data_IF_837168252695
#
_entry.id   IF_837168252695
#
_cell.length_a   1.000
_cell.length_b   1.000
_cell.length_c   1.000
_cell.angle_alpha   90.00
_cell.angle_beta   90.00
_cell.angle_gamma   90.00
#
_symmetry.space_group_name_H-M   'P 1'
#
loop_
_entity.id
_entity.type
_entity.pdbx_description
1 polymer ?
#
# COMPACT_ATOMS: atom_id res chain seq x y z
N UNK A 1 38.01 -18.11 27.48
CA UNK A 1 37.02 -17.86 28.15
C UNK A 1 36.53 -16.38 28.02
N UNK A 2 36.29 -15.67 26.85
CA UNK A 2 35.96 -14.60 26.38
C UNK A 2 34.47 -13.87 27.02
N UNK A 3 34.90 -12.48 27.63
CA UNK A 3 33.81 -11.76 27.78
C UNK A 3 32.53 -11.34 27.21
N UNK A 4 33.11 -11.80 25.61
CA UNK A 4 32.00 -11.45 24.25
C UNK A 4 31.01 -11.99 24.68
N UNK A 5 31.26 -13.60 25.36
CA UNK A 5 29.45 -14.21 25.23
C UNK A 5 29.00 -13.95 26.42
N UNK A 6 29.16 -13.12 27.76
CA UNK A 6 27.97 -12.30 28.37
C UNK A 6 27.51 -10.94 28.12
N UNK A 7 27.89 -10.43 27.16
CA UNK A 7 27.52 -9.46 26.45
C UNK A 7 26.47 -9.58 24.78
N UNK A 8 26.87 -10.66 24.72
CA UNK A 8 25.75 -11.13 23.19
C UNK A 8 24.37 -11.51 24.47
N UNK A 9 24.46 -12.21 25.32
CA UNK A 9 23.25 -12.51 26.15
C UNK A 9 22.60 -11.05 26.65
N UNK A 10 23.68 -9.85 27.04
CA UNK A 10 22.84 -8.90 27.90
C UNK A 10 22.19 -7.87 26.57
N UNK A 11 22.88 -7.68 24.95
CA UNK A 11 21.79 -7.66 24.18
C UNK A 11 20.90 -8.26 23.47
N UNK A 12 20.55 -9.14 23.87
CA UNK A 12 19.05 -10.14 23.51
C UNK A 12 18.23 -9.78 24.36
N UNK A 13 18.40 -9.01 25.06
CA UNK A 13 17.43 -9.02 26.31
C UNK A 13 16.87 -7.26 26.51
N UNK A 14 17.51 -6.67 25.66
CA UNK A 14 16.99 -5.49 25.57
C UNK A 14 15.98 -4.97 24.30
N UNK A 15 15.83 -6.39 23.32
CA UNK A 15 14.51 -6.33 22.34
C UNK A 15 12.71 -6.73 23.15
N UNK A 16 12.77 -6.40 24.32
CA UNK A 16 11.15 -6.74 24.64
C UNK A 16 11.08 -5.31 25.01
N UNK A 17 10.55 -4.74 23.90
CA UNK A 17 10.05 -3.44 23.59
C UNK A 17 8.18 -4.26 23.43
N UNK A 18 7.46 -4.28 24.33
CA UNK A 18 5.93 -4.86 24.10
C UNK A 18 6.01 -6.02 23.37
N UNK A 19 6.24 -7.14 23.95
CA UNK A 19 5.29 -8.77 23.71
C UNK A 19 3.77 -8.62 23.58
N UNK A 20 3.32 -7.41 23.02
CA UNK A 20 1.99 -7.87 21.85
C UNK A 20 2.54 -8.44 20.44
N UNK A 21 2.21 -9.88 20.10
CA UNK A 21 1.92 -10.50 18.93
C UNK A 21 0.65 -10.07 18.61
N UNK A 22 0.76 -9.68 17.31
CA UNK A 22 -0.30 -8.97 16.79
C UNK A 22 -1.26 -9.82 16.47
N UNK A 23 -2.98 -9.75 17.18
CA UNK A 23 -3.78 -10.44 17.21
C UNK A 23 -4.29 -11.37 15.54
N UNK A 24 -5.04 -12.44 15.67
CA UNK A 24 -5.22 -13.18 14.40
C UNK A 24 -6.03 -12.17 13.32
N UNK A 25 -6.91 -11.37 13.85
CA UNK A 25 -7.81 -9.73 13.14
C UNK A 25 -6.43 -9.04 12.24
N UNK A 26 -5.66 -8.52 13.59
CA UNK A 26 -4.27 -7.59 12.81
C UNK A 26 -3.38 -8.57 11.39
N UNK A 27 -2.74 -9.48 12.19
CA UNK A 27 -2.16 -10.34 10.85
C UNK A 27 -3.05 -10.48 9.33
N UNK A 28 -4.18 -10.89 9.57
CA UNK A 28 -4.94 -11.16 8.37
C UNK A 28 -5.22 -9.74 7.84
N UNK A 29 -6.05 -8.83 8.68
CA UNK A 29 -5.62 -7.63 7.70
C UNK A 29 -4.61 -6.83 7.53
N UNK A 30 -3.54 -6.98 7.93
CA UNK A 30 -1.98 -6.45 7.54
C UNK A 30 -1.21 -7.08 6.31
N UNK A 31 -1.67 -8.56 6.04
CA UNK A 31 -1.24 -9.43 5.09
C UNK A 31 -2.53 -9.11 3.99
N UNK A 32 -4.00 -8.61 3.76
CA UNK A 32 -4.72 -8.34 2.82
C UNK A 32 -4.18 -6.89 1.98
N UNK A 33 -4.13 -6.03 3.11
CA UNK A 33 -3.69 -4.79 2.94
C UNK A 33 -2.33 -4.88 1.91
N UNK A 34 -1.16 -5.61 2.39
CA UNK A 34 -0.06 -5.54 1.74
C UNK A 34 -0.02 -6.37 -0.05
N UNK A 35 -1.47 -7.52 -0.10
CA UNK A 35 -1.91 -7.60 -1.24
C UNK A 35 -2.27 -6.68 -2.38
N UNK A 36 -2.90 -5.80 -1.34
CA UNK A 36 -3.99 -4.39 -2.30
C UNK A 36 -2.89 -3.82 -2.44
N UNK A 37 -2.25 -3.58 -2.03
CA UNK A 37 -0.80 -2.61 -1.98
C UNK A 37 0.13 -3.27 -3.41
N UNK A 38 0.51 -4.33 -3.07
CA UNK A 38 1.37 -4.99 -4.13
C UNK A 38 1.16 -5.00 -5.84
N UNK A 39 -0.46 -4.85 -5.36
CA UNK A 39 -1.33 -5.02 -6.87
C UNK A 39 -1.10 -3.42 -7.18
N UNK A 40 -1.96 -2.56 -6.40
CA UNK A 40 -1.38 -1.07 -6.83
C UNK A 40 -0.29 -0.97 -7.75
N UNK A 41 1.14 -1.30 -7.01
CA UNK A 41 2.21 -1.06 -7.59
C UNK A 41 2.69 -1.90 -9.01
N UNK A 42 1.71 -2.57 -9.24
CA UNK A 42 1.88 -3.16 -10.32
C UNK A 42 1.57 -2.60 -12.02
N UNK A 43 2.70 -2.49 -12.74
CA UNK A 43 1.80 -1.32 -14.49
C UNK A 43 0.76 -2.48 -14.52
N UNK A 44 0.16 -3.69 -14.57
CA UNK A 44 -0.80 -4.17 -14.83
C UNK A 44 -2.24 -3.21 -14.19
N UNK A 45 -2.23 -3.23 -13.01
CA UNK A 45 -3.28 -1.94 -12.32
C UNK A 45 -3.50 -0.98 -13.34
N UNK A 46 -2.03 -0.11 -13.19
CA UNK A 46 -1.94 1.42 -13.76
C UNK A 46 -2.77 1.58 -15.31
N UNK A 47 -2.17 0.25 -15.65
CA UNK A 47 -3.18 -0.06 -17.37
C UNK A 47 -4.65 -0.22 -17.11
N UNK A 48 -5.45 -0.74 -15.73
CA UNK A 48 -6.68 -1.19 -15.65
C UNK A 48 -7.19 0.93 -14.89
N UNK A 49 -6.38 1.57 -14.27
CA UNK A 49 -7.29 2.32 -13.50
C UNK A 49 -7.16 3.70 -14.85
N UNK A 50 -5.75 3.82 -15.67
CA UNK A 50 -5.86 4.31 -16.70
C UNK A 50 -7.35 4.54 -17.48
N UNK A 51 -7.60 2.99 -18.34
CA UNK A 51 -8.96 2.52 -19.19
C UNK A 51 -9.72 3.11 -18.23
N UNK A 52 -10.27 3.04 -17.06
CA UNK A 52 -11.01 3.93 -16.39
C UNK A 52 -11.45 5.03 -16.12
N UNK A 53 -10.23 6.25 -16.15
CA UNK A 53 -10.19 7.20 -16.21
C UNK A 53 -10.47 7.79 -17.28
N UNK A 54 -10.25 7.05 -18.50
CA UNK A 54 -10.65 7.66 -20.23
C UNK A 54 -11.96 7.59 -19.90
N UNK A 55 -12.64 6.19 -19.68
CA UNK A 55 -13.92 6.20 -19.80
C UNK A 55 -14.96 7.19 -19.09
N UNK A 56 -14.36 7.63 -17.75
CA UNK A 56 -14.83 8.88 -16.95
C UNK A 56 -14.89 10.18 -17.89
N UNK A 57 -13.90 9.83 -18.26
CA UNK A 57 -13.59 11.40 -19.46
C UNK A 57 -14.48 11.12 -20.31
N UNK A 58 -14.59 10.10 -21.05
CA UNK A 58 -15.07 10.43 -22.12
C UNK A 58 -16.73 10.04 -21.77
N UNK A 59 -17.03 9.74 -20.52
CA UNK A 59 -18.42 9.74 -20.76
C UNK A 59 -19.42 11.25 -20.05
N UNK A 60 -18.21 12.14 -19.94
CA UNK A 60 -17.98 13.48 -19.22
C UNK A 60 -18.51 14.30 -20.36
N UNK A 61 -17.48 13.91 -21.86
CA UNK A 61 -17.18 14.72 -22.83
C UNK A 61 -18.43 14.49 -24.04
N UNK A 62 -19.31 13.37 -23.13
CA UNK A 62 -20.00 12.44 -24.76
C UNK A 62 -19.69 12.37 -25.59
N UNK A 63 -18.22 12.10 -25.73
CA UNK A 63 -16.91 11.66 -26.69
C UNK A 63 -15.97 10.55 -26.78
N UNK A 64 -16.30 9.63 -27.24
CA UNK A 64 -15.50 8.20 -27.31
C UNK A 64 -13.87 8.23 -27.37
N UNK A 65 -14.05 9.62 -28.03
CA UNK A 65 -12.46 9.40 -29.11
C UNK A 65 -12.08 11.05 -28.95
N UNK A 66 -12.19 11.57 -27.50
CA UNK A 66 -11.75 12.42 -26.67
C UNK A 66 -10.03 12.49 -26.72
N UNK A 67 -9.24 13.04 -27.49
CA UNK A 67 -8.07 13.02 -27.06
C UNK A 67 -7.56 13.61 -25.45
N UNK A 68 -8.41 14.85 -25.16
CA UNK A 68 -7.77 15.25 -23.93
C UNK A 68 -8.42 14.37 -23.02
N UNK A 69 -9.12 13.07 -23.03
CA UNK A 69 -9.20 12.45 -22.08
C UNK A 69 -8.16 11.11 -21.79
N UNK A 70 -7.28 11.05 -22.77
CA UNK A 70 -5.98 9.94 -23.20
C UNK A 70 -5.25 11.02 -22.29
N UNK A 71 -5.09 12.64 -22.71
CA UNK A 71 -4.10 13.00 -21.72
C UNK A 71 -4.59 13.32 -20.09
N UNK A 72 -5.36 13.56 -19.66
CA UNK A 72 -6.28 13.46 -18.39
C UNK A 72 -5.62 12.21 -17.79
N UNK A 73 -6.02 11.38 -18.06
CA UNK A 73 -5.57 9.66 -18.04
C UNK A 73 -4.21 9.63 -17.54
N UNK A 74 -3.39 9.82 -18.67
CA UNK A 74 -1.94 9.76 -18.67
C UNK A 74 -0.94 10.56 -17.72
N UNK A 75 -1.39 12.16 -17.00
CA UNK A 75 -1.46 12.50 -16.06
C UNK A 75 -2.09 11.96 -14.60
N UNK A 76 -3.51 11.79 -14.96
CA UNK A 76 -3.99 11.27 -13.84
C UNK A 76 -3.50 10.19 -13.04
N UNK A 77 -3.39 9.23 -13.85
CA UNK A 77 -3.01 8.24 -13.30
C UNK A 77 -1.90 7.80 -12.31
N UNK A 78 -0.48 8.52 -12.68
CA UNK A 78 0.65 8.06 -11.84
C UNK A 78 0.79 8.90 -10.71
N UNK A 79 -0.09 9.96 -11.09
CA UNK A 79 -0.24 10.74 -9.52
C UNK A 79 -1.41 10.35 -8.53
N UNK A 80 -1.89 8.98 -8.99
CA UNK A 80 -2.85 8.60 -8.08
C UNK A 80 -2.27 7.29 -7.64
N UNK A 81 -1.65 6.71 -8.76
CA UNK A 81 -0.74 5.94 -7.96
C UNK A 81 0.23 6.11 -6.81
N UNK A 82 1.39 6.92 -7.13
CA UNK A 82 1.90 7.48 -6.16
C UNK A 82 1.72 7.83 -4.46
N UNK A 83 0.38 8.66 -4.75
CA UNK A 83 -0.48 9.20 -3.85
C UNK A 83 -0.69 8.08 -3.53
N UNK A 84 -1.12 6.55 -3.64
CA UNK A 84 -1.92 5.47 -2.95
C UNK A 84 -0.55 4.74 -2.49
N UNK A 85 0.83 4.96 -2.72
CA UNK A 85 1.73 4.28 -2.60
C UNK A 85 2.31 4.58 -1.30
N UNK A 86 2.71 5.79 -1.50
CA UNK A 86 2.88 6.72 -0.38
C UNK A 86 2.19 6.54 0.60
N UNK A 87 1.14 6.76 1.19
CA UNK A 87 -0.15 7.27 1.71
C UNK A 87 -0.56 5.84 2.70
N UNK A 88 -0.67 4.63 1.67
CA UNK A 88 -1.37 3.52 1.70
C UNK A 88 -0.05 2.92 2.61
N UNK A 89 -0.19 2.08 4.22
CA UNK A 89 0.46 0.82 4.64
C UNK A 89 -0.18 0.23 5.42
N UNK A 90 0.26 -1.05 5.58
CA UNK A 90 -0.78 -1.69 6.59
C UNK A 90 -1.29 -1.80 7.99
N UNK A 91 0.08 -1.11 8.72
CA UNK A 91 -0.46 -0.65 10.08
C UNK A 91 -1.25 0.24 10.24
N UNK A 92 -1.66 1.28 9.35
CA UNK A 92 -2.17 2.61 9.57
C UNK A 92 -3.93 2.27 9.46
N UNK A 93 -3.65 1.02 7.87
CA UNK A 93 -5.01 1.00 7.97
C UNK A 93 -5.82 0.26 8.63
N UNK A 94 -4.71 -0.82 9.32
CA UNK A 94 -5.36 -1.93 9.96
C UNK A 94 -5.55 -0.98 11.28
N UNK A 95 -5.28 -0.10 11.66
CA UNK A 95 -5.19 0.65 13.22
C UNK A 95 -6.50 1.21 12.89
N UNK A 96 -6.97 2.02 11.86
CA UNK A 96 -8.24 2.97 11.40
C UNK A 96 -9.22 1.76 11.39
N UNK A 97 -9.21 0.63 11.02
CA UNK A 97 -10.07 -0.37 10.84
C UNK A 97 -10.19 -1.20 12.14
N UNK A 98 -9.57 -0.72 12.96
CA UNK A 98 -9.78 -1.41 14.85
C UNK A 98 -9.79 -2.76 14.89
N UNK A 99 -8.76 -3.52 13.56
CA UNK A 99 -8.28 -4.52 13.36
C UNK A 99 -6.71 -5.04 14.09
N UNK A 100 -6.06 -3.82 14.26
CA UNK A 100 -4.97 -3.40 15.45
C UNK A 100 -5.47 -2.63 16.02
#
# INVERSE_FOLDING_TARGET
MTPVFLAISIMAQLAIAAGATPSFECNLCQAAVNIVISQVEANATEDVIAGEAEAICANATKNSQDENCKEFADKLVPVLVSFLEETVNAENVCALAELC
#
